data_IF_817219236948
#
_entry.id   IF_817219236948
#
_cell.length_a   1.000
_cell.length_b   1.000
_cell.length_c   1.000
_cell.angle_alpha   90.00
_cell.angle_beta   90.00
_cell.angle_gamma   90.00
#
_symmetry.space_group_name_H-M   'P 1'
#
loop_
_entity.id
_entity.type
_entity.pdbx_description
1 polymer ?
#
# COMPACT_ATOMS: atom_id res chain seq x y z
N UNK A 1 0.49 6.22 -23.66
CA UNK A 1 0.75 6.43 -22.35
C UNK A 1 1.64 5.48 -21.66
N UNK A 2 2.78 6.01 -21.31
CA UNK A 2 4.08 4.48 -20.75
C UNK A 2 3.46 4.06 -19.38
N UNK A 3 3.92 3.02 -19.45
CA UNK A 3 3.32 2.37 -17.77
C UNK A 3 4.51 3.36 -16.99
N UNK A 4 4.35 3.93 -15.98
CA UNK A 4 5.47 4.38 -15.51
C UNK A 4 5.08 3.34 -13.93
N UNK A 5 6.33 2.41 -14.06
CA UNK A 5 6.57 2.00 -12.65
C UNK A 5 6.24 2.91 -11.44
N UNK A 6 5.90 2.67 -10.05
CA UNK A 6 6.20 3.52 -8.97
C UNK A 6 6.88 4.70 -8.81
N UNK A 7 7.13 5.35 -8.92
CA UNK A 7 8.11 6.21 -8.46
C UNK A 7 7.78 7.14 -7.26
N UNK A 8 8.29 6.73 -6.05
CA UNK A 8 8.34 7.77 -5.01
C UNK A 8 9.63 7.90 -4.61
N UNK A 9 9.18 9.03 -3.85
CA UNK A 9 10.50 9.89 -4.21
C UNK A 9 10.41 11.11 -2.95
N UNK A 10 11.41 11.09 -1.86
CA UNK A 10 10.74 11.57 -1.12
C UNK A 10 11.81 13.19 -0.89
N UNK A 11 10.93 13.87 -0.45
CA UNK A 11 11.31 15.95 -0.28
C UNK A 11 12.03 15.73 0.78
N UNK A 12 13.78 16.07 0.51
CA UNK A 12 14.33 16.93 1.91
C UNK A 12 15.34 17.34 1.43
N UNK A 13 15.44 19.12 1.56
CA UNK A 13 16.42 20.11 1.70
C UNK A 13 17.23 20.07 2.35
N UNK A 14 18.74 18.79 2.10
CA UNK A 14 19.79 19.15 3.32
C UNK A 14 20.40 20.86 3.20
N UNK A 15 19.32 21.53 3.59
CA UNK A 15 20.30 22.75 4.01
C UNK A 15 19.72 22.90 5.45
N UNK A 16 20.49 22.22 6.76
CA UNK A 16 20.44 22.65 8.16
C UNK A 16 18.85 22.92 8.80
N UNK A 17 18.20 22.29 8.08
CA UNK A 17 16.31 22.22 8.40
C UNK A 17 16.03 20.62 8.87
N UNK A 18 16.26 20.02 10.19
CA UNK A 18 15.87 19.05 10.81
C UNK A 18 14.67 18.16 10.37
N UNK A 19 14.92 17.36 9.51
CA UNK A 19 14.36 15.89 9.97
C UNK A 19 15.42 14.73 10.17
N UNK A 20 15.27 14.73 11.45
CA UNK A 20 16.38 13.97 12.49
C UNK A 20 16.51 12.29 11.43
N UNK A 21 15.06 11.92 10.91
CA UNK A 21 14.88 10.88 10.56
C UNK A 21 16.28 10.40 9.39
N UNK A 22 15.99 11.54 8.11
CA UNK A 22 16.72 11.29 7.17
C UNK A 22 18.15 11.21 7.62
N UNK A 23 18.84 12.26 8.60
CA UNK A 23 20.37 12.53 8.55
C UNK A 23 20.59 10.96 9.53
N UNK A 24 19.74 10.48 10.13
CA UNK A 24 19.95 9.29 10.99
C UNK A 24 20.19 7.85 9.97
N UNK A 25 19.10 7.54 8.87
CA UNK A 25 19.19 7.20 7.80
C UNK A 25 20.54 7.30 6.97
N UNK A 26 21.13 7.83 6.56
CA UNK A 26 22.34 8.33 6.46
C UNK A 26 23.78 7.67 7.31
N UNK A 27 23.46 8.31 8.29
CA UNK A 27 24.66 7.55 9.33
C UNK A 27 24.99 6.36 9.14
N UNK A 28 23.10 5.57 9.07
CA UNK A 28 23.26 3.43 9.31
C UNK A 28 23.47 3.10 8.28
N UNK A 29 23.59 4.03 6.83
CA UNK A 29 23.67 3.65 5.82
C UNK A 29 25.19 3.55 5.01
N UNK A 30 25.80 4.60 6.16
CA UNK A 30 27.51 5.03 5.96
C UNK A 30 28.28 4.07 6.95
N UNK A 31 27.68 3.47 7.87
CA UNK A 31 28.30 2.67 8.72
C UNK A 31 28.01 1.01 8.05
N UNK A 32 27.41 0.89 6.81
CA UNK A 32 27.99 -0.39 6.06
C UNK A 32 28.19 -0.19 5.11
N UNK A 33 28.92 1.24 4.54
CA UNK A 33 29.84 1.25 3.55
C UNK A 33 31.21 1.10 4.00
N UNK A 34 31.98 0.47 2.53
CA UNK A 34 33.16 0.59 2.50
C UNK A 34 33.96 1.87 3.36
N UNK A 35 35.02 2.07 4.07
CA UNK A 35 35.38 2.91 4.41
C UNK A 35 36.15 4.10 3.29
N UNK A 36 36.88 2.82 2.45
CA UNK A 36 37.68 3.07 1.38
C UNK A 36 36.78 4.12 0.36
N UNK A 37 35.87 4.21 0.79
CA UNK A 37 35.25 5.13 -0.97
C UNK A 37 35.36 6.47 -0.37
N UNK A 38 35.86 7.18 -1.37
CA UNK A 38 36.18 8.19 -2.14
C UNK A 38 35.02 9.69 -0.98
N UNK A 39 33.96 9.32 -1.79
CA UNK A 39 33.13 10.20 -1.26
C UNK A 39 31.64 10.12 -0.36
N UNK A 40 32.47 9.05 0.62
CA UNK A 40 32.01 8.48 1.90
C UNK A 40 31.74 9.78 3.05
N UNK A 41 32.57 10.86 2.91
CA UNK A 41 32.56 12.23 3.70
C UNK A 41 31.91 13.45 3.07
N UNK A 42 32.07 13.41 1.89
CA UNK A 42 30.77 14.49 0.78
C UNK A 42 29.49 14.84 1.08
N UNK A 43 28.86 15.86 1.02
CA UNK A 43 27.78 16.28 1.42
C UNK A 43 27.01 16.01 -0.12
N UNK A 44 25.71 15.93 0.24
CA UNK A 44 24.50 15.48 -0.93
C UNK A 44 23.57 16.43 -0.63
N UNK A 45 23.08 16.46 -1.91
CA UNK A 45 21.78 16.85 -2.26
C UNK A 45 20.81 15.72 -2.74
N UNK A 46 19.27 15.75 -2.33
CA UNK A 46 18.67 14.56 -2.48
C UNK A 46 17.10 15.30 -3.14
N UNK A 47 16.56 14.56 -4.27
CA UNK A 47 15.55 14.68 -4.78
C UNK A 47 14.56 13.93 -5.76
N UNK A 48 13.40 13.56 -5.66
CA UNK A 48 12.40 14.24 -5.40
C UNK A 48 11.13 14.49 -5.81
N UNK A 49 10.51 13.68 -6.34
CA UNK A 49 8.88 13.36 -6.89
C UNK A 49 8.26 12.12 -6.82
N UNK A 50 7.62 12.41 -6.79
CA UNK A 50 6.56 11.11 -6.60
C UNK A 50 5.22 11.30 -7.78
N UNK A 51 4.49 10.13 -8.58
CA UNK A 51 3.44 10.59 -8.99
C UNK A 51 2.11 10.10 -8.97
N UNK A 52 1.90 10.08 -7.69
CA UNK A 52 0.54 10.04 -6.57
C UNK A 52 0.23 11.44 -6.23
N UNK A 53 -0.96 12.11 -6.04
CA UNK A 53 -1.59 12.80 -5.34
C UNK A 53 -0.84 12.95 -3.98
N UNK A 54 0.30 13.79 -3.41
CA UNK A 54 0.47 13.48 -1.84
C UNK A 54 -0.34 13.51 -0.92
N UNK A 55 -1.34 14.18 -1.26
CA UNK A 55 -2.79 13.73 -0.88
C UNK A 55 -3.53 12.60 -0.48
N UNK A 56 -3.69 11.43 -1.44
CA UNK A 56 -4.48 10.70 -2.10
C UNK A 56 -4.14 9.48 -1.10
N UNK A 57 -3.67 9.58 0.57
CA UNK A 57 -3.85 8.27 1.17
C UNK A 57 -3.11 7.06 1.05
N UNK A 58 -2.57 7.14 -0.33
CA UNK A 58 -1.63 6.09 -0.45
C UNK A 58 -0.34 6.41 -0.01
N UNK A 59 0.52 5.07 0.84
CA UNK A 59 1.81 5.24 1.51
C UNK A 59 2.78 5.70 1.02
N UNK A 60 3.12 7.26 0.57
CA UNK A 60 3.92 7.90 -0.07
C UNK A 60 4.95 7.81 0.90
N UNK A 61 5.04 7.73 2.07
CA UNK A 61 6.31 7.97 3.10
C UNK A 61 7.35 5.96 2.94
N UNK A 62 6.15 5.32 2.62
CA UNK A 62 6.82 3.63 2.09
C UNK A 62 7.63 3.52 1.47
N UNK A 63 7.10 4.17 0.21
CA UNK A 63 7.88 3.77 -0.84
C UNK A 63 8.79 4.98 -1.02
N UNK A 64 8.86 6.10 -0.58
CA UNK A 64 10.04 7.21 -0.56
C UNK A 64 10.83 6.75 0.17
N UNK A 65 10.93 6.31 1.28
CA UNK A 65 11.81 5.98 2.37
C UNK A 65 12.88 4.53 1.87
N UNK A 66 12.26 3.78 1.45
CA UNK A 66 12.69 2.34 0.15
C UNK A 66 13.52 3.09 -0.83
N UNK A 67 12.55 4.05 -1.49
CA UNK A 67 14.22 5.15 -2.51
C UNK A 67 14.72 5.26 -2.29
N UNK A 68 14.63 6.09 -0.63
CA UNK A 68 16.11 6.81 -0.71
C UNK A 68 17.08 5.71 -0.23
N UNK A 69 16.68 4.77 0.69
CA UNK A 69 17.91 3.38 0.88
C UNK A 69 18.06 3.21 -0.08
N UNK A 70 17.48 2.69 -0.83
CA UNK A 70 17.86 1.56 -2.17
C UNK A 70 19.17 2.94 -3.10
N UNK A 71 18.59 4.10 -3.51
CA UNK A 71 19.96 4.93 -4.03
C UNK A 71 21.22 5.11 -3.40
N UNK A 72 20.64 5.29 -1.64
CA UNK A 72 21.94 5.27 -0.75
C UNK A 72 22.87 3.94 -0.81
N UNK A 73 22.26 2.93 -0.60
CA UNK A 73 22.61 1.20 -0.50
C UNK A 73 23.45 1.59 -1.90
N UNK A 74 22.95 1.68 -3.11
CA UNK A 74 23.42 1.61 -4.43
C UNK A 74 24.84 2.64 -4.57
N UNK A 75 25.01 4.54 -4.40
CA UNK A 75 25.60 4.79 -3.68
C UNK A 75 26.84 4.23 -3.61
N UNK A 76 26.30 3.60 -2.25
CA UNK A 76 28.10 3.49 -0.95
C UNK A 76 28.24 1.85 -1.50
N UNK A 77 27.88 1.21 -2.33
CA UNK A 77 27.75 -0.14 -2.65
C UNK A 77 28.02 -1.40 -1.47
N UNK A 78 26.72 -0.94 -1.41
CA UNK A 78 26.13 -1.80 0.33
C UNK A 78 25.37 -3.07 -0.75
N UNK A 79 25.80 -4.44 -0.87
CA UNK A 79 25.58 -5.57 -0.82
C UNK A 79 24.56 -5.98 0.23
N UNK A 80 24.52 -5.62 1.50
CA UNK A 80 24.06 -6.08 2.38
C UNK A 80 22.20 -5.81 2.62
N UNK A 81 21.54 -6.52 3.10
CA UNK A 81 20.10 -6.44 3.46
C UNK A 81 20.05 -5.09 4.17
N UNK A 82 19.59 -4.09 3.44
CA UNK A 82 19.41 -2.66 3.91
C UNK A 82 18.07 -2.31 4.47
N UNK A 83 16.99 -3.25 4.11
CA UNK A 83 15.44 -3.40 4.42
C UNK A 83 15.06 -2.54 6.17
N UNK A 84 16.27 -2.82 6.96
CA UNK A 84 15.54 -2.79 8.36
C UNK A 84 16.25 -1.52 8.64
N UNK A 85 17.42 -0.75 7.38
CA UNK A 85 17.43 0.92 7.77
C UNK A 85 16.28 1.25 6.88
N UNK A 86 15.35 1.20 5.74
CA UNK A 86 13.87 1.56 5.60
C UNK A 86 12.90 1.41 6.49
N UNK A 87 13.09 0.63 7.07
CA UNK A 87 12.03 0.35 8.48
C UNK A 87 12.00 1.69 9.50
N UNK A 88 13.67 2.16 9.63
CA UNK A 88 13.75 3.50 10.58
C UNK A 88 13.15 4.33 9.96
N UNK A 89 12.84 5.14 8.89
CA UNK A 89 12.57 5.88 7.88
C UNK A 89 10.82 5.98 8.14
N UNK A 90 10.47 5.01 8.19
CA UNK A 90 8.86 4.14 7.94
C UNK A 90 8.94 3.11 8.20
N UNK A 91 7.99 1.99 9.30
CA UNK A 91 7.88 0.90 9.51
C UNK A 91 7.65 0.04 8.16
N UNK A 92 6.59 0.55 7.19
CA UNK A 92 6.45 -0.06 5.93
C UNK A 92 7.25 -0.01 4.73
N UNK A 93 7.89 1.22 4.87
CA UNK A 93 8.74 0.70 3.84
C UNK A 93 9.82 -0.55 3.95
N UNK A 94 10.34 -0.96 4.87
CA UNK A 94 11.43 -1.96 4.43
C UNK A 94 10.44 -3.37 3.95
N UNK A 95 9.02 -2.84 3.58
CA UNK A 95 8.50 -4.56 2.48
C UNK A 95 8.78 -3.89 1.14
N UNK A 96 8.56 -2.25 1.03
CA UNK A 96 8.66 -1.46 -0.37
C UNK A 96 10.08 -2.13 -0.39
N UNK A 97 11.12 -2.45 -0.09
CA UNK A 97 12.44 -2.88 -0.69
C UNK A 97 12.66 -4.07 -1.86
N UNK A 98 11.64 -4.52 -2.01
CA UNK A 98 11.45 -5.92 -2.34
C UNK A 98 10.11 -5.66 -3.57
N UNK A 99 9.96 -6.57 -4.92
CA UNK A 99 8.99 -6.45 -5.35
C UNK A 99 8.41 -8.28 -5.00
N UNK A 100 6.71 -8.29 -6.12
CA UNK A 100 5.81 -9.54 -5.08
C UNK A 100 5.33 -9.04 -4.31
N UNK A 101 5.82 -10.20 -3.20
CA UNK A 101 4.64 -10.40 -2.26
C UNK A 101 5.76 -10.44 -0.88
N UNK A 102 5.65 -9.57 -0.06
CA UNK A 102 6.65 -9.14 0.83
C UNK A 102 6.41 -9.27 2.71
N UNK A 103 6.49 -10.09 3.08
CA UNK A 103 6.86 -10.32 4.53
C UNK A 103 7.27 -8.94 5.18
N UNK A 104 6.82 -8.29 6.27
CA UNK A 104 7.74 -8.28 7.51
C UNK A 104 7.63 -8.45 8.71
N UNK A 105 8.94 -9.32 8.61
CA UNK A 105 9.70 -9.91 9.99
C UNK A 105 9.93 -9.00 11.02
N UNK A 106 8.86 -9.67 12.48
CA UNK A 106 8.70 -8.84 13.32
C UNK A 106 10.10 -8.95 13.99
N UNK A 107 10.86 -9.67 13.85
CA UNK A 107 11.60 -9.64 14.82
C UNK A 107 11.85 -10.12 16.23
N UNK A 108 12.58 -10.55 16.89
CA UNK A 108 12.98 -10.63 18.20
C UNK A 108 14.18 -10.03 18.92
N UNK A 109 15.21 -9.61 17.86
CA UNK A 109 16.53 -8.85 18.59
C UNK A 109 16.21 -7.55 19.21
N UNK A 110 16.29 -7.27 20.52
CA UNK A 110 16.50 -5.88 21.42
C UNK A 110 16.81 -4.68 20.58
N UNK A 111 17.92 -5.10 19.79
CA UNK A 111 18.50 -4.19 18.97
C UNK A 111 18.02 -4.20 17.39
N UNK A 112 16.62 -4.77 17.13
CA UNK A 112 16.43 -4.86 16.41
C UNK A 112 17.00 -5.67 14.48
N UNK A 113 17.73 -5.77 14.39
CA UNK A 113 18.23 -6.08 13.31
C UNK A 113 17.60 -7.28 12.42
N UNK A 114 16.72 -8.67 13.20
CA UNK A 114 16.28 -9.76 12.77
C UNK A 114 14.70 -9.06 12.21
N UNK A 115 14.39 -7.65 12.33
CA UNK A 115 13.24 -6.95 12.16
C UNK A 115 13.17 -6.73 10.42
N UNK A 116 13.08 -7.55 9.77
CA UNK A 116 13.75 -7.23 8.32
C UNK A 116 12.41 -7.55 7.57
N UNK A 117 12.53 -7.01 6.37
CA UNK A 117 11.61 -7.54 5.41
C UNK A 117 11.76 -9.39 4.59
N UNK A 118 11.02 -9.74 3.79
CA UNK A 118 11.54 -10.99 3.37
C UNK A 118 10.46 -11.20 1.68
N UNK A 119 11.09 -11.63 1.07
CA UNK A 119 10.42 -11.93 -0.53
C UNK A 119 9.40 -13.14 0.27
N UNK A 120 8.23 -13.41 -0.17
CA UNK A 120 7.85 -14.67 0.04
C UNK A 120 7.17 -15.19 -1.36
N UNK A 121 7.36 -14.13 -2.74
CA UNK A 121 6.82 -14.83 -4.31
C UNK A 121 7.10 -13.59 -4.84
N UNK A 122 7.91 -13.43 -6.01
CA UNK A 122 8.15 -12.78 -6.91
C UNK A 122 6.82 -12.07 -7.34
N UNK A 123 6.98 -11.00 -8.09
CA UNK A 123 5.93 -10.42 -8.67
C UNK A 123 5.03 -11.20 -10.03
N UNK A 124 5.80 -11.83 -11.06
CA UNK A 124 5.88 -12.95 -11.73
C UNK A 124 4.66 -14.18 -11.21
N UNK A 125 4.99 -14.23 -9.69
CA UNK A 125 4.55 -15.55 -9.13
C UNK A 125 2.78 -15.75 -9.94
N UNK A 126 1.77 -14.76 -9.76
CA UNK A 126 0.36 -14.23 -9.49
C UNK A 126 0.31 -13.51 -10.99
N UNK A 127 0.17 -13.58 -12.39
CA UNK A 127 0.29 -12.85 -12.88
C UNK A 127 -0.98 -12.33 -13.18
N UNK A 128 -1.97 -13.09 -12.70
CA UNK A 128 -3.42 -12.55 -12.92
C UNK A 128 -3.92 -11.44 -12.30
N UNK A 129 -3.17 -11.75 -11.21
CA UNK A 129 -3.78 -10.58 -9.78
C UNK A 129 -3.89 -8.75 -10.31
N UNK A 130 -4.79 -8.43 -9.91
CA UNK A 130 -4.75 -6.41 -10.05
C UNK A 130 -5.58 -6.17 -8.65
N UNK A 131 -5.36 -5.28 -8.87
CA UNK A 131 -5.26 -4.26 -7.77
C UNK A 131 -5.78 -2.57 -8.09
N UNK A 132 -7.42 -2.66 -7.87
CA UNK A 132 -7.93 -1.19 -8.26
C UNK A 132 -8.06 -0.73 -6.67
N UNK A 133 -7.77 0.80 -7.56
CA UNK A 133 -7.58 1.96 -6.12
C UNK A 133 -8.32 2.72 -6.36
N UNK A 134 -9.33 3.14 -5.35
CA UNK A 134 -10.99 3.65 -5.67
C UNK A 134 -10.62 4.73 -4.56
N UNK A 135 -10.02 6.14 -5.17
CA UNK A 135 -9.86 7.61 -4.37
C UNK A 135 -11.01 7.97 -4.17
N UNK A 136 -11.57 8.07 -2.85
CA UNK A 136 -12.56 8.70 -2.34
C UNK A 136 -12.64 10.17 -2.38
N UNK A 137 -11.21 10.48 -1.39
CA UNK A 137 -10.53 11.99 -1.66
C UNK A 137 -8.79 11.87 -1.66
N UNK A 138 -9.12 12.99 -1.59
CA UNK A 138 -7.14 12.96 -1.24
C UNK A 138 -6.93 14.25 -0.67
N UNK A 139 -7.94 14.43 0.33
CA UNK A 139 -7.21 15.41 1.84
C UNK A 139 -6.81 14.58 2.69
N UNK A 140 -5.93 16.01 3.20
CA UNK A 140 -4.85 15.43 4.53
C UNK A 140 -5.68 13.84 5.87
N UNK A 141 -5.24 13.56 5.95
CA UNK A 141 -5.66 12.23 7.09
C UNK A 141 -5.75 12.95 7.98
N UNK A 142 -6.70 12.90 8.54
CA UNK A 142 -7.38 13.41 10.17
C UNK A 142 -6.53 12.67 11.15
N UNK A 143 -6.36 11.96 11.57
CA UNK A 143 -5.09 11.29 11.83
C UNK A 143 -3.62 10.80 10.82
N UNK A 144 -2.99 10.77 11.64
CA UNK A 144 -1.08 10.60 11.47
C UNK A 144 -1.39 9.04 11.78
N UNK A 145 -1.04 8.25 10.95
CA UNK A 145 -1.06 6.56 11.13
C UNK A 145 -0.07 6.22 12.73
N UNK A 146 1.39 7.55 12.28
CA UNK A 146 2.00 7.01 13.58
C UNK A 146 1.13 7.38 15.26
N UNK A 147 0.86 8.75 15.38
CA UNK A 147 -0.08 8.92 16.33
C UNK A 147 -1.10 7.95 16.69
N UNK A 148 -1.94 6.97 15.55
CA UNK A 148 -3.20 6.62 15.78
C UNK A 148 -2.54 4.88 16.32
N UNK A 149 -1.70 4.77 15.36
CA UNK A 149 -0.93 3.33 16.12
C UNK A 149 -0.47 3.57 17.49
N UNK A 150 -0.01 4.24 17.73
CA UNK A 150 0.71 4.50 19.57
C UNK A 150 -0.52 4.47 20.19
N UNK A 151 -1.87 5.42 19.94
CA UNK A 151 -2.56 5.40 20.46
C UNK A 151 -3.14 4.25 20.89
N UNK A 152 -3.24 3.75 19.68
CA UNK A 152 -4.07 2.30 19.69
C UNK A 152 -3.58 1.15 20.84
N UNK A 153 -1.67 1.12 20.65
CA UNK A 153 -1.13 0.59 21.62
C UNK A 153 -1.64 0.76 23.19
N UNK A 154 -1.45 2.34 23.58
CA UNK A 154 -2.21 2.55 24.84
C UNK A 154 -2.96 2.26 25.24
N UNK A 155 -4.43 2.48 24.02
CA UNK A 155 -5.93 2.39 24.79
C UNK A 155 -6.70 1.37 24.48
N UNK A 156 -6.52 0.54 22.88
CA UNK A 156 -7.15 -1.01 22.68
C UNK A 156 -7.26 -1.78 23.47
N UNK A 157 -8.00 -2.38 23.84
CA UNK A 157 -7.92 -3.46 24.72
C UNK A 157 -7.78 -4.89 23.89
N UNK A 158 -8.68 -4.48 22.64
CA UNK A 158 -8.59 -5.65 20.96
C UNK A 158 -7.31 -5.57 20.56
N UNK A 159 -6.41 -5.06 20.44
CA UNK A 159 -5.16 -4.42 19.95
C UNK A 159 -4.20 -5.85 20.35
N UNK A 160 -3.88 -6.01 21.63
CA UNK A 160 -3.03 -7.00 22.20
C UNK A 160 -3.11 -8.35 22.03
N UNK A 161 -4.94 -8.49 22.36
CA UNK A 161 -5.49 -9.80 21.71
C UNK A 161 -4.95 -10.20 19.87
N UNK A 162 -5.23 -9.43 19.16
CA UNK A 162 -4.82 -9.47 17.63
C UNK A 162 -3.42 -10.07 17.72
N UNK A 163 -2.65 -9.14 18.19
CA UNK A 163 -0.89 -9.10 18.13
C UNK A 163 -0.82 -10.41 18.07
N UNK A 164 -0.83 -10.92 19.61
CA UNK A 164 -0.73 -12.21 19.86
C UNK A 164 -1.38 -13.37 19.18
N UNK A 165 -2.16 -13.57 19.32
CA UNK A 165 -3.16 -14.49 18.69
C UNK A 165 -3.83 -14.90 17.76
N UNK A 166 -4.11 -13.64 16.79
CA UNK A 166 -4.57 -13.49 15.64
C UNK A 166 -3.72 -13.16 13.91
N UNK A 167 -2.66 -12.20 14.17
CA UNK A 167 -2.27 -12.27 13.25
C UNK A 167 -0.76 -13.45 13.22
N UNK A 168 -0.37 -14.21 13.99
CA UNK A 168 0.59 -15.18 13.34
C UNK A 168 0.01 -16.14 12.53
N UNK A 169 -1.37 -16.40 13.21
CA UNK A 169 -2.02 -17.31 11.91
C UNK A 169 -2.42 -16.99 11.04
N UNK A 170 -3.54 -15.95 11.14
CA UNK A 170 -3.67 -14.76 9.58
C UNK A 170 -2.19 -15.30 8.78
N UNK A 171 -1.29 -14.78 9.42
CA UNK A 171 -0.03 -14.41 8.38
C UNK A 171 0.08 -15.58 7.68
N UNK A 172 0.54 -16.89 8.30
CA UNK A 172 0.30 -18.31 8.07
C UNK A 172 -0.14 -18.40 7.07
N UNK A 173 -1.46 -18.32 7.27
CA UNK A 173 -2.95 -18.85 6.53
C UNK A 173 -2.68 -18.10 5.06
N UNK A 174 -2.08 -16.62 5.14
CA UNK A 174 -2.09 -15.91 3.74
C UNK A 174 -0.62 -16.03 3.15
N UNK A 175 0.06 -16.43 3.34
CA UNK A 175 1.42 -16.90 2.91
C UNK A 175 1.49 -17.84 1.77
N UNK A 176 0.41 -19.26 2.78
CA UNK A 176 0.22 -20.31 2.19
C UNK A 176 -1.05 -19.83 0.99
N UNK A 177 -1.83 -19.09 1.21
CA UNK A 177 -2.88 -18.54 0.14
C UNK A 177 -2.22 -18.10 -1.13
N UNK A 178 -1.29 -17.21 -0.95
CA UNK A 178 -0.21 -16.64 -1.84
C UNK A 178 0.59 -17.86 -2.62
N UNK A 179 0.91 -18.90 -1.94
CA UNK A 179 1.94 -19.42 -2.69
C UNK A 179 0.76 -20.41 -3.79
N UNK A 180 -0.22 -21.00 -2.84
CA UNK A 180 -1.31 -21.80 -3.93
C UNK A 180 -2.20 -21.30 -4.76
N UNK A 181 -1.90 -19.77 -4.90
CA UNK A 181 -2.77 -18.91 -5.77
C UNK A 181 -4.37 -18.92 -5.25
N UNK A 182 -4.85 -19.50 -4.00
CA UNK A 182 -5.85 -19.84 -3.71
C UNK A 182 -6.39 -18.04 -2.83
N UNK A 183 -7.27 -17.59 -4.50
CA UNK A 183 -7.89 -16.42 -4.26
C UNK A 183 -9.38 -16.12 -3.41
N UNK A 184 -9.37 -17.30 -3.27
CA UNK A 184 -11.06 -16.97 -2.18
C UNK A 184 -10.59 -16.82 -0.71
N UNK A 185 -9.22 -17.88 -0.03
CA UNK A 185 -9.07 -17.90 0.82
C UNK A 185 -7.71 -16.46 1.13
N UNK A 186 -7.22 -15.97 -0.08
CA UNK A 186 -6.69 -14.67 -0.06
C UNK A 186 -7.55 -13.36 0.51
N UNK A 187 -8.88 -13.83 -0.22
CA UNK A 187 -9.59 -12.56 -0.01
C UNK A 187 -10.23 -12.30 1.25
N UNK A 188 -10.84 -13.62 1.84
CA UNK A 188 -11.16 -13.74 2.96
C UNK A 188 -10.74 -13.15 4.04
N UNK A 189 -8.95 -13.42 4.45
CA UNK A 189 -7.88 -13.07 5.13
C UNK A 189 -8.33 -11.00 4.72
N UNK A 190 -7.85 -10.96 3.73
CA UNK A 190 -7.45 -9.63 3.70
C UNK A 190 -8.55 -9.03 4.06
N UNK A 191 -9.87 -8.55 3.58
CA UNK A 191 -11.19 -8.50 4.24
C UNK A 191 -11.40 -8.40 6.08
N UNK A 192 -11.20 -9.48 6.17
CA UNK A 192 -11.01 -9.66 7.90
C UNK A 192 -9.90 -9.16 8.25
N UNK A 193 -8.66 -9.10 8.07
CA UNK A 193 -7.70 -7.99 8.34
C UNK A 193 -7.93 -6.84 8.42
N UNK A 194 -8.37 -6.27 7.19
CA UNK A 194 -8.55 -4.53 7.33
C UNK A 194 -9.66 -4.68 8.13
N UNK A 195 -10.97 -5.41 8.39
CA UNK A 195 -12.01 -4.80 9.18
C UNK A 195 -11.67 -5.00 10.39
N UNK A 196 -10.67 -5.93 11.11
CA UNK A 196 -10.09 -5.84 12.32
C UNK A 196 -9.36 -4.60 12.42
N UNK A 197 -8.34 -4.20 12.20
CA UNK A 197 -7.22 -2.71 12.03
C UNK A 197 -8.50 -1.83 12.38
N UNK A 198 -9.41 -1.69 11.61
CA UNK A 198 -10.78 -0.53 11.68
C UNK A 198 -11.18 -0.71 13.15
N UNK A 199 -11.85 -2.26 13.22
CA UNK A 199 -12.26 -2.33 14.57
C UNK A 199 -11.39 -1.85 15.64
N UNK A 200 -10.38 -1.89 15.86
CA UNK A 200 -8.77 -1.43 16.89
C UNK A 200 -9.27 0.29 16.96
N UNK A 201 -8.95 0.95 15.44
CA UNK A 201 -9.25 2.21 15.90
C UNK A 201 -10.51 2.56 16.39
N UNK A 202 -11.35 1.73 16.41
CA UNK A 202 -12.94 2.20 16.82
C UNK A 202 -12.78 2.57 18.56
N UNK A 203 -11.90 1.27 18.58
CA UNK A 203 -12.11 0.55 20.05
C UNK A 203 -10.96 1.80 20.95
N UNK A 204 -10.00 2.18 20.03
CA UNK A 204 -8.59 3.03 20.59
C UNK A 204 -9.25 4.42 21.24
N UNK A 205 -9.03 4.91 22.64
CA UNK A 205 -9.84 6.53 22.91
C UNK A 205 -8.59 7.16 22.84
N UNK A 206 -9.12 8.44 22.19
CA UNK A 206 -10.39 8.89 21.64
C UNK A 206 -10.13 7.87 20.17
N UNK A 207 -11.06 7.72 19.51
CA UNK A 207 -11.17 6.79 18.45
C UNK A 207 -10.61 7.48 17.29
N UNK A 208 -9.91 6.56 16.43
CA UNK A 208 -9.11 6.92 15.01
C UNK A 208 -10.20 6.69 13.90
N UNK A 209 -11.47 7.40 13.62
CA UNK A 209 -12.04 6.43 12.53
C UNK A 209 -11.34 7.76 11.14
N UNK A 210 -11.17 6.12 10.36
CA UNK A 210 -10.61 6.35 9.07
C UNK A 210 -11.62 6.13 7.66
N UNK A 211 -12.62 5.10 8.13
CA UNK A 211 -13.46 5.15 6.95
C UNK A 211 -14.56 5.58 7.17
N UNK A 212 -15.50 6.38 6.06
CA UNK A 212 -16.25 6.84 5.97
C UNK A 212 -17.57 6.06 5.18
N UNK A 213 -18.92 7.00 5.22
CA UNK A 213 -19.65 6.09 4.12
C UNK A 213 -19.66 5.57 2.67
N UNK A 214 -18.66 6.16 1.89
CA UNK A 214 -18.67 6.06 0.74
C UNK A 214 -17.37 4.61 0.99
N UNK A 215 -16.50 4.29 1.90
CA UNK A 215 -15.93 3.03 2.19
C UNK A 215 -16.65 2.20 2.39
N UNK A 216 -18.00 1.95 2.93
CA UNK A 216 -18.53 1.58 3.90
C UNK A 216 -19.46 0.90 2.44
N UNK A 217 -20.18 1.66 1.70
CA UNK A 217 -20.17 1.20 0.21
C UNK A 217 -20.00 0.23 -0.29
N UNK A 218 -18.73 0.54 -0.79
CA UNK A 218 -17.76 -0.08 -1.33
C UNK A 218 -17.70 -1.36 -0.95
N UNK A 219 -17.35 -1.45 0.47
CA UNK A 219 -17.17 -3.04 1.53
C UNK A 219 -18.41 -3.73 1.08
N UNK A 220 -19.38 -2.97 0.93
CA UNK A 220 -20.75 -3.59 0.91
C UNK A 220 -21.02 -3.74 -0.66
N UNK A 221 -20.82 -3.70 -1.72
CA UNK A 221 -20.92 -4.20 -2.94
C UNK A 221 -19.84 -5.40 -3.59
N UNK A 222 -18.74 -4.98 -2.67
CA UNK A 222 -18.06 -6.30 -2.68
C UNK A 222 -18.27 -7.10 -2.10
N UNK A 223 -19.62 -7.05 -1.16
CA UNK A 223 -20.04 -8.69 -0.07
C UNK A 223 -21.32 -8.83 -1.15
N UNK A 224 -21.81 -7.99 -1.10
CA UNK A 224 -23.31 -8.53 -2.94
C UNK A 224 -22.47 -9.15 -3.95
N UNK A 225 -21.42 -8.36 -4.38
CA UNK A 225 -21.08 -9.15 -5.64
C UNK A 225 -20.32 -10.76 -5.40
N UNK A 226 -19.63 -11.05 -4.28
CA UNK A 226 -19.17 -12.17 -3.94
C UNK A 226 -20.11 -13.18 -3.45
N UNK A 227 -21.05 -12.53 -3.25
CA UNK A 227 -22.47 -13.51 -2.67
C UNK A 227 -23.30 -13.92 -3.70
N UNK A 228 -23.16 -12.90 -4.98
CA UNK A 228 -24.19 -13.12 -6.12
C UNK A 228 -22.94 -14.02 -7.10
N UNK A 229 -22.12 -14.10 -6.84
CA UNK A 229 -20.46 -15.23 -7.56
C UNK A 229 -20.89 -16.68 -7.05
N UNK A 230 -21.59 -16.44 -5.70
CA UNK A 230 -21.17 -17.51 -5.05
C UNK A 230 -20.03 -18.02 -4.85
N UNK A 231 -18.92 -16.94 -4.48
CA UNK A 231 -17.62 -16.82 -4.36
C UNK A 231 -17.12 -15.83 -4.48
N UNK A 232 -15.45 -16.08 -3.37
CA UNK A 232 -15.15 -14.21 -3.21
C UNK A 232 -14.31 -14.23 -4.59
N UNK A 233 -15.02 -13.27 -5.25
CA UNK A 233 -14.09 -12.84 -6.53
C UNK A 233 -13.70 -11.49 -6.57
N UNK A 234 -14.07 -10.63 -5.51
CA UNK A 234 -13.19 -9.76 -4.92
C UNK A 234 -12.68 -9.25 -3.20
N UNK A 235 -11.56 -8.98 -3.30
CA UNK A 235 -11.72 -8.39 -2.04
C UNK A 235 -11.21 -7.11 -1.96
N UNK A 236 -11.73 -6.56 -0.37
CA UNK A 236 -11.38 -4.81 -0.34
C UNK A 236 -10.57 -5.23 1.16
N UNK A 237 -9.54 -3.97 1.38
CA UNK A 237 -8.69 -3.61 2.41
C UNK A 237 -8.76 -1.79 2.28
N UNK A 238 -8.73 -1.71 3.74
CA UNK A 238 -8.31 0.14 3.72
C UNK A 238 -7.26 0.17 4.79
N UNK A 239 -5.99 0.83 4.09
CA UNK A 239 -5.08 1.29 5.12
C UNK A 239 -5.48 2.85 5.90
N UNK A 240 -4.96 3.32 7.35
CA UNK A 240 -5.24 4.97 7.36
C UNK A 240 -5.78 6.04 6.83
N UNK A 241 -6.91 5.35 6.33
CA UNK A 241 -7.77 6.10 5.29
C UNK A 241 -8.76 5.91 4.35
N UNK A 242 -10.18 6.21 3.77
CA UNK A 242 -10.99 6.43 2.98
C UNK A 242 -10.98 5.15 1.82
N UNK A 243 -9.86 5.52 1.18
CA UNK A 243 -9.35 5.16 -0.17
C UNK A 243 -9.90 3.36 -0.01
N UNK A 244 -10.27 3.27 -1.30
CA UNK A 244 -10.27 1.20 -1.20
C UNK A 244 -9.24 0.73 -1.77
N UNK A 245 -8.80 0.01 -1.69
CA UNK A 245 -7.65 -1.21 -2.50
C UNK A 245 -8.32 -2.38 -2.34
N UNK A 246 -8.43 -2.44 -3.47
CA UNK A 246 -9.64 -3.99 -4.05
C UNK A 246 -8.75 -4.88 -4.90
N UNK A 247 -8.83 -6.13 -4.42
CA UNK A 247 -8.03 -7.02 -5.15
C UNK A 247 -8.78 -8.10 -5.84
N UNK A 248 -8.78 -8.40 -6.81
CA UNK A 248 -9.13 -9.11 -7.64
C UNK A 248 -8.79 -10.09 -9.16
N UNK A 249 -9.11 -11.28 -9.42
CA UNK A 249 -8.44 -11.66 -11.08
C UNK A 249 -8.79 -10.75 -11.51
N UNK A 250 -7.86 -10.94 -13.17
CA UNK A 250 -8.08 -10.29 -14.28
C UNK A 250 -9.21 -10.33 -14.97
N UNK A 251 -9.41 -11.57 -15.09
CA UNK A 251 -11.23 -11.89 -15.23
C UNK A 251 -12.35 -11.73 -14.90
N UNK A 252 -12.25 -10.61 -13.17
CA UNK A 252 -13.27 -10.39 -12.86
C UNK A 252 -13.40 -8.76 -13.10
N UNK A 253 -12.29 -8.13 -13.29
CA UNK A 253 -11.68 -6.71 -13.11
C UNK A 253 -12.94 -5.86 -14.03
N UNK A 254 -13.37 -6.38 -15.48
CA UNK A 254 -14.19 -5.47 -16.26
C UNK A 254 -15.49 -5.45 -15.64
N UNK A 255 -16.21 -6.70 -15.44
CA UNK A 255 -17.67 -6.91 -14.87
C UNK A 255 -17.56 -5.82 -13.48
N UNK A 256 -17.11 -6.37 -12.62
CA UNK A 256 -16.71 -5.47 -10.98
C UNK A 256 -16.37 -3.89 -11.29
N UNK A 257 -15.79 -3.06 -12.31
CA UNK A 257 -15.84 -2.24 -12.89
C UNK A 257 -17.44 -1.86 -13.32
N UNK A 258 -18.08 -2.73 -13.56
CA UNK A 258 -19.49 -2.40 -14.36
C UNK A 258 -19.85 -2.14 -13.41
N UNK A 259 -19.85 -2.52 -11.72
CA UNK A 259 -20.64 -2.69 -10.78
C UNK A 259 -20.03 -1.38 -9.78
N UNK A 260 -18.49 -0.92 -9.99
CA UNK A 260 -18.23 0.21 -9.66
C UNK A 260 -18.77 2.01 -10.20
N UNK A 261 -18.92 1.81 -11.23
CA UNK A 261 -19.14 3.15 -12.17
C UNK A 261 -21.01 3.05 -12.36
N UNK A 262 -21.28 1.90 -12.01
CA UNK A 262 -22.83 2.05 -11.76
C UNK A 262 -23.41 2.40 -10.16
N UNK A 263 -23.04 1.91 -9.46
CA UNK A 263 -22.72 2.53 -7.87
C UNK A 263 -22.40 3.91 -7.75
N UNK A 264 -21.15 4.17 -8.29
CA UNK A 264 -20.48 5.32 -8.33
C UNK A 264 -19.84 6.42 -9.83
N UNK A 265 -20.87 7.00 -9.87
CA UNK A 265 -21.01 7.50 -11.33
C UNK A 265 -19.83 8.23 -11.67
N UNK A 266 -19.10 7.54 -12.91
CA UNK A 266 -17.76 8.81 -13.09
C UNK A 266 -18.12 10.14 -13.45
N UNK A 267 -17.31 11.54 -13.00
CA UNK A 267 -17.10 12.82 -13.22
C UNK A 267 -16.53 12.42 -14.63
N UNK A 268 -17.11 12.94 -15.67
CA UNK A 268 -16.58 13.09 -16.81
C UNK A 268 -15.74 14.14 -16.80
N UNK A 269 -13.95 13.20 -16.74
CA UNK A 269 -12.95 13.89 -16.72
C UNK A 269 -11.79 13.19 -17.03
N UNK A 270 -10.90 13.69 -18.31
CA UNK A 270 -9.80 12.63 -19.06
C UNK A 270 -8.82 11.83 -18.18
N UNK A 271 -8.89 11.99 -16.95
CA UNK A 271 -8.31 11.14 -15.62
C UNK A 271 -8.84 10.60 -14.79
N UNK A 272 -9.97 9.89 -14.89
CA UNK A 272 -10.55 9.02 -13.77
C UNK A 272 -10.20 7.93 -14.27
N UNK A 273 -10.07 7.48 -14.99
CA UNK A 273 -9.59 5.73 -14.79
C UNK A 273 -7.77 5.99 -15.21
N UNK A 274 -6.76 5.63 -14.26
CA UNK A 274 -5.48 5.47 -14.44
C UNK A 274 -5.07 4.29 -14.87
N UNK A 275 -3.90 4.17 -15.06
CA UNK A 275 -2.95 2.29 -14.91
C UNK A 275 -3.68 1.77 -16.32
N UNK A 276 -3.70 0.49 -16.43
CA UNK A 276 -4.17 -0.54 -17.48
C UNK A 276 -5.43 -0.18 -17.63
N UNK A 277 -5.38 -0.34 -18.95
CA UNK A 277 -6.72 -0.21 -19.56
C UNK A 277 -7.81 -0.82 -18.88
N UNK A 278 -9.01 -0.57 -19.19
CA UNK A 278 -10.01 -1.11 -18.94
C UNK A 278 -11.56 -1.67 -20.09
N UNK A 279 -12.03 -2.87 -20.06
CA UNK A 279 -12.91 -2.77 -20.91
C UNK A 279 -14.41 -1.93 -20.82
N UNK A 280 -15.23 -1.41 -21.75
CA UNK A 280 -16.49 -0.83 -21.64
C UNK A 280 -17.37 -2.37 -21.23
N UNK A 281 -17.80 -2.80 -19.93
CA UNK A 281 -19.33 -3.89 -19.53
C UNK A 281 -20.30 -3.51 -19.06
N UNK A 282 -20.98 -3.45 -19.50
CA UNK A 282 -22.58 -3.35 -19.49
C UNK A 282 -22.99 -3.93 -18.05
N UNK A 283 -23.41 -3.71 -16.92
CA UNK A 283 -23.40 -4.41 -15.78
C UNK A 283 -25.29 -5.50 -16.31
N UNK A 284 -25.04 -6.23 -16.11
CA UNK A 284 -26.64 -7.20 -15.95
C UNK A 284 -27.31 -6.94 -15.13
N UNK A 285 -28.85 -6.71 -15.24
CA UNK A 285 -30.10 -6.39 -14.97
C UNK A 285 -30.05 -7.47 -13.20
N UNK A 286 -29.84 -8.52 -13.68
CA UNK A 286 -29.63 -9.89 -12.38
C UNK A 286 -28.32 -8.98 -11.46
N UNK A 287 -27.42 -9.01 -11.83
CA UNK A 287 -26.43 -8.37 -10.90
C UNK A 287 -26.63 -6.75 -10.40
N UNK A 288 -27.25 -6.10 -11.52
CA UNK A 288 -28.15 -4.65 -10.70
C UNK A 288 -29.17 -5.01 -9.84
N UNK A 289 -30.14 -5.79 -10.01
CA UNK A 289 -31.04 -6.45 -8.51
C UNK A 289 -30.48 -6.96 -7.54
N UNK A 290 -29.79 -7.83 -7.97
CA UNK A 290 -28.66 -8.66 -6.35
C UNK A 290 -28.25 -7.14 -5.33
N UNK A 291 -27.34 -6.44 -6.09
CA UNK A 291 -26.79 -4.98 -5.26
C UNK A 291 -27.70 -4.70 -4.32
N UNK A 292 -28.72 -4.20 -5.04
CA UNK A 292 -29.74 -3.53 -3.78
C UNK A 292 -29.48 -2.43 -3.04
N UNK A 293 -28.13 -1.76 -3.67
CA UNK A 293 -27.06 -0.67 -2.93
C UNK A 293 -28.07 1.10 -3.68
N UNK A 294 -27.89 1.73 -3.02
CA UNK A 294 -28.52 2.95 -3.67
C UNK A 294 -26.70 3.80 -4.19
N UNK A 295 -27.69 4.23 -5.41
CA UNK A 295 -27.00 4.89 -6.57
C UNK A 295 -26.01 5.99 -5.74
N UNK A 296 -25.08 6.11 -5.51
CA UNK A 296 -24.29 7.60 -4.69
C UNK A 296 -23.99 8.34 -5.62
N UNK A 297 -24.12 9.45 -5.53
CA UNK A 297 -23.97 11.02 -6.21
C UNK A 297 -22.75 10.82 -7.17
N UNK A 298 -22.65 11.32 -8.38
CA UNK A 298 -21.80 11.61 -9.23
C UNK A 298 -20.58 12.04 -8.69
N UNK A 299 -19.27 11.85 -8.55
CA UNK A 299 -18.24 11.86 -7.79
C UNK A 299 -17.78 11.42 -6.84
N UNK A 300 -18.31 11.11 -6.02
CA UNK A 300 -17.96 10.38 -4.52
C UNK A 300 -16.80 9.23 -4.65
N UNK A 301 -16.01 9.13 -6.21
CA UNK A 301 -14.48 8.85 -6.33
C UNK A 301 -14.01 9.99 -7.20
N UNK A 302 -12.98 10.59 -6.59
CA UNK A 302 -12.35 11.19 -7.56
C UNK A 302 -11.46 10.54 -9.08
N UNK A 303 -11.03 9.59 -8.98
CA UNK A 303 -10.13 8.52 -9.86
C UNK A 303 -9.96 7.18 -9.14
N UNK A 304 -9.99 6.62 -10.52
CA UNK A 304 -9.84 4.55 -9.96
C UNK A 304 -8.51 4.91 -10.73
N UNK A 305 -7.37 4.27 -9.87
CA UNK A 305 -5.99 3.68 -10.37
C UNK A 305 -6.19 2.28 -10.90
N UNK A 306 -5.74 1.80 -11.86
CA UNK A 306 -5.97 -0.21 -12.16
C UNK A 306 -4.49 -0.16 -12.13
N UNK A 307 -4.34 -1.43 -11.51
CA UNK A 307 -2.33 -1.72 -11.81
C UNK A 307 -2.64 -3.50 -11.14
N UNK A 308 -1.56 -4.12 -11.14
CA UNK A 308 -0.72 -5.14 -11.29
C UNK A 308 0.37 -5.07 -9.80
N UNK A 309 0.58 -6.48 -9.57
CA UNK A 309 1.64 -6.80 -8.17
C UNK A 309 2.61 -6.40 -9.37
N UNK A 310 4.05 -5.37 -8.65
CA UNK A 310 4.99 -4.44 -8.85
C UNK A 310 5.97 -5.64 -8.17
N UNK A 311 7.29 -5.12 -9.65
CA UNK A 311 8.68 -5.11 -8.86
C UNK A 311 9.39 -4.44 -8.16
N UNK A 312 10.81 -4.49 -7.44
CA UNK A 312 11.25 -3.50 -6.29
C UNK A 312 11.54 -2.40 -7.16
N UNK A 313 12.63 -1.67 -6.09
CA UNK A 313 13.31 -0.43 -6.44
C UNK A 313 13.86 -0.76 -7.60
N UNK A 314 13.78 0.05 -8.62
CA UNK A 314 14.48 0.16 -10.06
C UNK A 314 15.91 1.39 -9.98
N UNK A 315 16.53 0.88 -10.49
CA UNK A 315 18.08 1.84 -10.73
C UNK A 315 17.76 2.42 -12.32
N UNK A 316 17.54 3.74 -12.63
CA UNK A 316 17.23 4.41 -13.63
C UNK A 316 18.51 4.70 -14.20
N UNK A 317 19.13 4.46 -15.37
CA UNK A 317 20.04 4.77 -16.10
C UNK A 317 20.34 5.76 -17.10
N UNK A 318 18.80 6.20 -17.35
CA UNK A 318 18.50 7.05 -18.59
C UNK A 318 18.77 8.58 -17.76
N UNK A 319 19.71 9.44 -18.26
CA UNK A 319 20.30 10.86 -17.48
C UNK A 319 18.87 11.39 -17.84
N UNK A 320 18.48 11.57 -18.46
CA UNK A 320 16.81 11.91 -18.71
C UNK A 320 15.92 12.26 -17.57
N UNK A 321 16.48 11.20 -16.79
CA UNK A 321 15.02 11.08 -15.49
C UNK A 321 15.72 11.67 -14.37
N UNK A 322 17.16 11.85 -14.56
CA UNK A 322 17.94 12.22 -13.37
C UNK A 322 17.01 13.94 -12.38
N UNK A 323 17.20 13.88 -11.34
CA UNK A 323 16.27 14.94 -10.85
C UNK A 323 17.03 16.20 -10.56
N UNK A 324 18.46 15.64 -10.44
CA UNK A 324 19.76 16.45 -10.33
C UNK A 324 20.78 16.03 -11.33
#
# INVERSE_FOLDING_TARGET
>A
MRQVPLLAIVYSYLHSSNSASSTHLLFLVKRLASKSLPHLNWKFSIKSENNFPTAAGLASSAAGYACLVSALAKLYEIEDNVSFIARMGSGSACRSMYGGWVLWCKGSSPDGRDSIAKQIAPASHWPEMRVLILVVNDERKKYSSTDAMKRSVETSELLKYRANQIVPKMTKACIEAIQKKDFEIFAEITMKESNSIHAICQDTYPPCVYLNDTSHTVANAVHAYNEFKSSNKVAYTYDAGPNAVLYLLDSSVDEFMSVINYLFPPQDTAEYYKGLPLSSNQLSQDLKMALNIPVQEPGCLKYIIHTKIGEGPKILTDPQQHLL
#
